data_IF_562321320477
#
_entry.id   IF_562321320477
#
_cell.length_a   1.000
_cell.length_b   1.000
_cell.length_c   1.000
_cell.angle_alpha   90.00
_cell.angle_beta   90.00
_cell.angle_gamma   90.00
#
_symmetry.space_group_name_H-M   'P 1'
#
loop_
_entity.id
_entity.type
_entity.pdbx_description
1 polymer ?
#
# COMPACT_ATOMS: atom_id res chain seq x y z
N UNK A 1 -19.00 6.70 69.30
CA UNK A 1 -18.22 8.06 69.76
C UNK A 1 -16.71 7.76 70.01
N UNK A 2 -15.71 8.54 69.29
CA UNK A 2 -14.23 8.58 69.48
C UNK A 2 -13.69 8.34 68.12
N UNK A 3 -14.14 9.58 67.25
CA UNK A 3 -12.66 10.57 66.63
C UNK A 3 -11.36 10.31 66.91
N UNK A 4 -10.68 9.30 65.77
CA UNK A 4 -9.36 9.39 65.46
C UNK A 4 -9.07 10.17 63.90
N UNK A 5 -8.61 11.38 63.83
CA UNK A 5 -8.49 12.08 62.93
C UNK A 5 -6.62 11.40 62.28
N UNK A 6 -6.53 11.48 60.98
CA UNK A 6 -5.31 11.50 60.57
C UNK A 6 -5.03 11.69 59.45
N UNK A 7 -4.87 13.32 59.31
CA UNK A 7 -4.65 14.28 58.21
C UNK A 7 -3.18 13.89 57.63
N UNK A 8 -2.90 13.31 56.50
CA UNK A 8 -1.54 13.80 55.70
C UNK A 8 -1.77 13.84 54.71
N UNK A 9 -1.12 15.26 54.32
CA UNK A 9 -0.78 15.93 53.35
C UNK A 9 0.50 15.23 53.10
N UNK A 10 0.81 15.28 51.57
CA UNK A 10 1.76 15.30 51.01
C UNK A 10 1.94 14.81 49.61
N UNK A 11 1.94 16.02 48.26
CA UNK A 11 2.16 15.71 46.76
C UNK A 11 1.28 16.26 45.99
N UNK A 12 1.47 17.72 45.98
CA UNK A 12 1.23 18.06 44.27
C UNK A 12 2.27 17.70 43.76
N UNK A 13 2.11 16.48 42.48
CA UNK A 13 2.77 16.62 41.84
C UNK A 13 2.09 15.93 40.11
N UNK A 14 1.60 17.19 39.51
CA UNK A 14 0.70 16.73 38.22
C UNK A 14 2.41 16.42 37.40
N UNK A 15 1.79 15.34 36.70
CA UNK A 15 2.57 14.64 35.63
C UNK A 15 1.88 15.02 34.47
N UNK A 16 1.85 16.09 34.01
CA UNK A 16 1.48 16.21 32.48
C UNK A 16 2.07 15.00 31.71
N UNK A 17 1.91 14.65 30.62
CA UNK A 17 1.90 13.41 29.89
C UNK A 17 2.76 14.72 28.59
N UNK A 18 3.86 14.42 28.71
CA UNK A 18 4.85 15.46 27.53
C UNK A 18 4.59 14.72 26.32
N UNK A 19 4.00 15.49 25.59
CA UNK A 19 3.93 15.05 24.14
C UNK A 19 5.44 14.77 23.54
N UNK A 20 5.08 13.26 22.88
CA UNK A 20 5.94 12.68 22.24
C UNK A 20 6.27 12.28 21.45
N UNK A 21 6.93 12.54 20.10
CA UNK A 21 7.04 12.55 18.62
C UNK A 21 5.67 12.83 18.27
N UNK A 22 5.99 13.65 16.83
CA UNK A 22 5.12 13.79 15.72
C UNK A 22 5.10 12.40 14.75
N UNK A 23 3.50 12.30 15.00
CA UNK A 23 3.31 10.98 14.43
C UNK A 23 3.80 11.08 12.49
N UNK A 24 4.76 10.99 12.41
CA UNK A 24 5.35 10.61 11.03
C UNK A 24 4.01 9.46 10.29
N UNK A 25 2.91 10.29 9.98
CA UNK A 25 2.19 9.30 8.84
C UNK A 25 2.79 8.54 8.44
N UNK A 26 2.66 7.26 8.31
CA UNK A 26 3.16 5.79 7.66
C UNK A 26 3.03 6.35 6.69
N UNK A 27 3.35 6.75 5.77
CA UNK A 27 4.01 6.96 4.20
C UNK A 27 3.44 5.54 3.57
N UNK A 28 2.31 5.40 2.74
CA UNK A 28 1.96 3.99 2.13
C UNK A 28 3.30 3.81 1.20
N UNK A 29 4.32 2.89 1.29
CA UNK A 29 5.29 2.90 0.18
C UNK A 29 5.16 1.83 -0.13
N UNK A 30 4.73 1.97 -2.06
CA UNK A 30 4.35 0.82 -2.60
C UNK A 30 5.30 0.35 -3.20
N UNK A 31 5.27 -1.18 -3.00
CA UNK A 31 6.85 -1.56 -3.75
C UNK A 31 6.40 -2.16 -5.19
N UNK A 32 7.64 -2.41 -6.21
CA UNK A 32 7.60 -3.22 -6.95
C UNK A 32 7.89 -4.63 -6.83
N UNK A 33 7.32 -5.23 -6.91
CA UNK A 33 7.23 -6.62 -7.16
C UNK A 33 7.90 -7.81 -8.08
N UNK A 34 8.80 -7.47 -8.70
CA UNK A 34 9.03 -8.49 -10.00
C UNK A 34 8.69 -10.21 -9.86
N UNK A 35 8.22 -10.55 -9.01
CA UNK A 35 7.38 -11.56 -9.15
C UNK A 35 6.60 -12.17 -8.20
N UNK A 36 5.38 -12.41 -8.00
CA UNK A 36 3.97 -13.10 -7.29
C UNK A 36 4.20 -14.21 -7.03
N UNK A 37 3.97 -14.72 -5.86
CA UNK A 37 3.26 -16.69 -5.84
C UNK A 37 2.05 -16.35 -4.84
N UNK A 38 0.85 -16.85 -5.60
CA UNK A 38 -0.14 -16.58 -4.90
C UNK A 38 -0.69 -18.20 -5.33
N UNK A 39 -2.14 -18.96 -4.14
CA UNK A 39 -2.44 -19.31 -4.34
C UNK A 39 -3.97 -18.57 -4.87
N UNK A 40 -4.86 -19.45 -5.76
CA UNK A 40 -6.67 -18.73 -6.18
C UNK A 40 -6.95 -18.28 -4.90
N UNK A 41 -7.71 -17.18 -5.61
CA UNK A 41 -8.34 -16.27 -4.22
C UNK A 41 -7.32 -15.55 -3.57
N UNK A 42 -6.08 -15.59 -3.69
CA UNK A 42 -5.15 -14.51 -3.20
C UNK A 42 -4.99 -13.89 -3.80
N UNK A 43 -4.80 -12.42 -3.20
CA UNK A 43 -4.29 -11.10 -4.01
C UNK A 43 -2.72 -10.39 -3.16
N UNK A 44 -2.23 -9.57 -3.94
CA UNK A 44 -0.94 -9.27 -3.89
C UNK A 44 -0.71 -7.54 -4.36
N UNK A 45 0.04 -7.01 -3.83
CA UNK A 45 0.29 -5.40 -4.39
C UNK A 45 1.55 -5.43 -5.53
N UNK A 46 1.23 -5.49 -6.41
CA UNK A 46 2.34 -6.06 -7.63
C UNK A 46 2.90 -5.00 -7.86
N UNK A 47 2.25 -3.23 -7.91
CA UNK A 47 2.94 -2.60 -8.38
C UNK A 47 2.44 -1.18 -8.15
N UNK A 48 2.74 0.27 -7.89
CA UNK A 48 1.55 1.37 -8.16
C UNK A 48 2.14 2.06 -9.76
N UNK A 49 0.55 2.08 -9.80
CA UNK A 49 0.68 3.47 -11.10
C UNK A 49 1.16 5.06 -10.81
N UNK A 50 1.79 5.12 -11.39
CA UNK A 50 2.16 6.67 -11.67
C UNK A 50 1.14 7.63 -12.57
N UNK A 51 1.22 8.85 -12.43
CA UNK A 51 0.23 9.64 -13.25
C UNK A 51 1.68 9.94 -14.20
N UNK A 52 1.38 10.27 -15.42
CA UNK A 52 2.02 10.41 -16.83
C UNK A 52 2.52 11.97 -16.41
N UNK A 53 2.48 12.83 -15.47
CA UNK A 53 2.95 14.03 -14.78
C UNK A 53 3.37 13.41 -13.40
N UNK A 54 4.47 13.59 -13.24
CA UNK A 54 5.72 13.91 -11.87
C UNK A 54 4.92 14.76 -10.91
N UNK A 55 4.63 13.96 -9.46
CA UNK A 55 3.82 14.40 -8.50
C UNK A 55 2.08 15.10 -8.13
N UNK A 56 1.73 14.38 -9.18
CA UNK A 56 0.93 14.02 -8.84
C UNK A 56 -0.03 12.44 -8.80
N UNK A 57 -1.26 12.32 -8.25
CA UNK A 57 -1.87 11.05 -7.94
C UNK A 57 -2.32 10.82 -9.62
N UNK A 58 -2.31 9.77 -9.76
CA UNK A 58 -3.01 9.31 -11.29
C UNK A 58 -4.37 8.92 -11.43
N UNK A 59 -5.04 10.29 -12.49
CA UNK A 59 -6.42 10.55 -12.60
C UNK A 59 -7.36 9.03 -12.82
N UNK A 60 -8.58 8.89 -12.84
CA UNK A 60 -9.22 7.91 -12.92
C UNK A 60 -8.98 7.84 -14.47
N UNK A 61 -9.09 8.70 -15.51
CA UNK A 61 -8.93 8.10 -16.80
C UNK A 61 -7.67 6.99 -16.94
N UNK A 62 -6.47 8.06 -16.45
CA UNK A 62 -5.12 7.36 -16.48
C UNK A 62 -5.21 5.33 -15.82
N UNK A 63 -6.27 5.29 -14.46
CA UNK A 63 -6.66 4.17 -14.16
C UNK A 63 -7.21 3.12 -14.92
N UNK A 64 -8.53 3.60 -15.14
CA UNK A 64 -9.66 3.12 -16.14
C UNK A 64 -8.26 2.54 -17.08
N UNK A 65 -7.68 2.96 -18.18
CA UNK A 65 -7.40 3.20 -19.44
C UNK A 65 -5.69 2.05 -19.06
N UNK A 66 -5.87 2.04 -17.77
CA UNK A 66 -4.58 0.75 -17.21
C UNK A 66 -4.83 -0.17 -16.72
N UNK A 67 -6.17 -0.25 -16.01
CA UNK A 67 -7.15 -1.59 -15.96
C UNK A 67 -7.17 -2.28 -17.42
N UNK A 68 -7.86 -1.53 -18.12
CA UNK A 68 -8.58 -2.22 -19.77
C UNK A 68 -6.46 -2.86 -20.39
N UNK A 69 -5.69 -2.53 -20.10
CA UNK A 69 -4.78 -2.96 -20.53
C UNK A 69 -3.84 -3.95 -19.84
N UNK A 70 -3.89 -3.96 -18.33
CA UNK A 70 -3.90 -4.98 -17.24
C UNK A 70 -4.30 -5.97 -17.51
N UNK A 71 -5.82 -6.31 -17.76
CA UNK A 71 -6.95 -7.25 -17.75
C UNK A 71 -6.64 -7.87 -18.97
N UNK A 72 -6.60 -6.89 -20.28
CA UNK A 72 -6.40 -7.76 -21.63
C UNK A 72 -4.92 -8.55 -22.10
N UNK A 73 -3.95 -8.50 -20.72
CA UNK A 73 -2.79 -9.20 -20.39
C UNK A 73 -3.12 -10.32 -19.84
N UNK A 74 -3.98 -11.21 -19.40
CA UNK A 74 -3.99 -12.05 -18.48
C UNK A 74 -5.71 -13.31 -18.43
N UNK A 75 -5.19 -14.48 -17.90
CA UNK A 75 -6.17 -15.04 -17.73
C UNK A 75 -6.21 -15.76 -16.33
N UNK A 76 -5.42 -15.50 -15.28
CA UNK A 76 -4.49 -16.39 -14.11
C UNK A 76 -5.47 -15.27 -13.17
N UNK A 77 -6.03 -14.04 -13.41
CA UNK A 77 -6.51 -13.08 -12.59
C UNK A 77 -6.92 -11.45 -12.73
N UNK A 78 -7.42 -11.08 -11.91
CA UNK A 78 -7.68 -9.14 -12.34
C UNK A 78 -6.68 -8.42 -11.43
N UNK A 79 -7.18 -7.24 -12.20
CA UNK A 79 -6.08 -6.44 -11.77
C UNK A 79 -7.63 -5.21 -10.87
N UNK A 80 -6.38 -4.48 -10.00
CA UNK A 80 -7.34 -3.46 -8.93
C UNK A 80 -6.82 -2.35 -9.04
N UNK A 81 -6.95 -1.26 -8.10
CA UNK A 81 -6.42 -0.06 -7.98
C UNK A 81 -6.65 0.29 -6.07
N UNK A 82 -6.44 -0.06 -5.50
CA UNK A 82 -6.16 0.26 -3.96
C UNK A 82 -5.78 1.82 -3.48
N UNK A 83 -5.05 2.22 -2.33
CA UNK A 83 -4.98 2.84 -1.75
C UNK A 83 -3.59 4.23 -2.61
N UNK A 84 -4.30 5.20 -2.20
CA UNK A 84 -2.76 5.84 -2.52
C UNK A 84 -1.27 5.41 -1.91
N UNK A 85 -0.32 6.06 -2.53
CA UNK A 85 1.17 5.66 -1.88
C UNK A 85 2.50 6.65 -2.20
N UNK A 86 3.10 6.15 -2.13
CA UNK A 86 4.56 6.89 -2.83
C UNK A 86 5.41 6.17 -3.14
N UNK A 87 6.23 5.75 -4.13
CA UNK A 87 7.26 5.06 -4.95
C UNK A 87 8.31 5.54 -5.27
N UNK A 88 9.59 5.59 -4.81
CA UNK A 88 10.81 6.35 -5.45
C UNK A 88 11.00 6.11 -7.08
N UNK A 89 10.85 6.93 -7.76
CA UNK A 89 10.92 7.15 -9.48
C UNK A 89 11.96 7.67 -9.61
N UNK A 90 13.11 6.66 -10.42
CA UNK A 90 14.25 8.00 -11.03
C UNK A 90 13.76 8.89 -12.15
N UNK A 91 12.65 8.58 -12.64
CA UNK A 91 12.40 9.61 -14.01
C UNK A 91 11.63 10.43 -13.04
N UNK A 92 11.03 10.46 -12.00
CA UNK A 92 10.61 11.56 -11.43
C UNK A 92 11.34 12.79 -10.45
N UNK A 93 12.85 11.86 -10.23
CA UNK A 93 13.82 12.17 -9.58
C UNK A 93 13.42 12.17 -7.96
N UNK A 94 12.61 11.51 -7.39
CA UNK A 94 12.22 11.53 -6.25
C UNK A 94 10.85 10.40 -5.83
N UNK A 95 10.25 10.73 -4.60
CA UNK A 95 9.34 10.09 -4.15
C UNK A 95 8.35 10.26 -4.93
N UNK A 96 7.30 9.76 -5.56
CA UNK A 96 6.32 9.99 -6.54
C UNK A 96 5.15 9.47 -6.12
N UNK A 97 4.16 9.85 -5.83
CA UNK A 97 2.52 9.88 -5.63
C UNK A 97 2.21 8.65 -6.77
N UNK A 98 1.33 7.29 -6.44
CA UNK A 98 0.93 6.12 -6.87
C UNK A 98 -0.25 5.92 -6.35
N UNK A 99 -0.71 5.04 -7.26
CA UNK A 99 -1.92 4.12 -6.94
C UNK A 99 -1.39 2.50 -6.93
N UNK A 100 -1.58 2.04 -5.88
CA UNK A 100 -1.63 0.93 -5.50
C UNK A 100 -2.17 -0.34 -6.61
N UNK A 101 -1.44 -1.23 -7.48
CA UNK A 101 -1.94 -1.95 -8.49
C UNK A 101 -1.83 -3.31 -7.88
N UNK A 102 -3.81 -3.86 -7.69
CA UNK A 102 -3.35 -5.11 -6.94
C UNK A 102 -3.85 -6.26 -7.77
N UNK A 103 -2.93 -7.23 -7.83
CA UNK A 103 -3.04 -8.41 -8.71
C UNK A 103 -4.41 -9.69 -7.58
N UNK A 104 -5.17 -9.97 -8.04
CA UNK A 104 -6.05 -11.24 -7.82
C UNK A 104 -6.23 -12.50 -8.25
N UNK A 105 -5.75 -12.97 -8.07
CA UNK A 105 -5.45 -14.52 -8.39
C UNK A 105 -6.88 -15.52 -8.55
N UNK A 106 -7.34 -15.28 -9.55
CA UNK A 106 -8.00 -16.09 -10.22
C UNK A 106 -7.90 -17.87 -10.80
N UNK A 107 -7.18 -18.19 -11.46
CA UNK A 107 -6.54 -19.28 -12.26
C UNK A 107 -5.10 -19.56 -11.93
N UNK A 108 -5.07 -21.46 -11.60
CA UNK A 108 -3.58 -21.56 -11.71
C UNK A 108 -2.81 -21.53 -13.29
N UNK A 109 -1.59 -21.32 -12.83
CA UNK A 109 -0.65 -20.98 -14.30
C UNK A 109 0.35 -20.19 -13.77
N UNK A 110 1.33 -20.19 -14.57
CA UNK A 110 2.44 -19.05 -14.46
C UNK A 110 2.16 -18.25 -15.77
N UNK A 111 2.68 -17.18 -15.54
CA UNK A 111 3.23 -15.63 -16.45
C UNK A 111 3.52 -15.01 -16.64
N UNK A 112 4.36 -14.32 -17.27
CA UNK A 112 4.77 -12.62 -17.24
C UNK A 112 4.18 -11.75 -17.66
N UNK A 113 4.02 -10.68 -17.26
CA UNK A 113 2.68 -9.73 -17.35
C UNK A 113 3.41 -8.57 -17.20
N UNK A 114 3.29 -7.52 -18.09
CA UNK A 114 3.62 -5.93 -18.21
C UNK A 114 2.89 -5.03 -16.82
N UNK A 115 3.30 -5.19 -16.00
CA UNK A 115 2.41 -4.17 -15.23
C UNK A 115 3.26 -2.64 -14.97
N UNK A 116 2.49 -1.81 -15.97
CA UNK A 116 3.22 -0.43 -15.86
C UNK A 116 4.41 0.00 -16.93
N UNK A 117 3.99 -1.15 -17.74
CA UNK A 117 5.52 -1.21 -18.39
C UNK A 117 6.66 -2.13 -17.72
N UNK A 118 7.23 -2.29 -16.48
CA UNK A 118 8.15 -3.62 -16.01
C UNK A 118 7.15 -5.02 -16.15
N UNK A 119 8.51 -5.69 -16.13
CA UNK A 119 8.02 -7.17 -16.47
C UNK A 119 7.86 -7.82 -14.90
N UNK A 120 6.81 -8.38 -14.66
CA UNK A 120 6.03 -9.20 -13.28
C UNK A 120 6.05 -10.32 -13.31
N UNK A 121 6.72 -11.27 -12.60
CA UNK A 121 6.59 -13.37 -12.76
C UNK A 121 5.36 -13.11 -12.23
N UNK A 122 4.48 -13.56 -12.54
CA UNK A 122 3.37 -14.17 -11.50
C UNK A 122 2.96 -16.27 -11.87
N UNK A 123 2.79 -16.42 -10.43
CA UNK A 123 2.70 -17.86 -10.58
C UNK A 123 1.35 -18.47 -9.25
N UNK A 124 0.49 -18.66 -10.03
CA UNK A 124 -1.01 -18.92 -9.49
C UNK A 124 -0.80 -20.30 -9.26
N UNK A 125 -0.57 -21.07 -7.48
CA UNK A 125 -1.03 -21.95 -7.95
C UNK A 125 -2.88 -22.49 -7.33
N UNK A 126 -3.43 -23.88 -7.85
CA UNK A 126 -4.70 -24.05 -7.13
C UNK A 126 -4.31 -24.29 -5.80
N UNK A 127 -5.83 -23.97 -5.26
CA UNK A 127 -6.25 -23.92 -3.53
C UNK A 127 -6.03 -25.47 -3.30
#
# INVERSE_FOLDING_TARGET
>A
MALVAAVVVAGCTETAPTASGGGQADVNRVAYQSSVRLAVGQSAIVHGKRSDQCGVLPSEAELASAKANLDAQTELGEFSFGNPGVRRSGSCRGNTPVRETIFTATAPGQQVLRVHGDPVRVTVTAQ
#
